data_IF_643837852237
#
_entry.id   IF_643837852237
#
_cell.length_a   1.000
_cell.length_b   1.000
_cell.length_c   1.000
_cell.angle_alpha   90.00
_cell.angle_beta   90.00
_cell.angle_gamma   90.00
#
_symmetry.space_group_name_H-M   'P 1'
#
loop_
_entity.id
_entity.type
_entity.pdbx_description
1 polymer ?
#
# COMPACT_ATOMS: atom_id res chain seq x y z
N UNK A 1 5.06 -3.98 13.30
CA UNK A 1 4.26 -4.95 14.07
C UNK A 1 3.89 -6.26 13.65
N UNK A 2 3.90 -7.04 13.77
CA UNK A 2 3.91 -8.58 13.48
C UNK A 2 2.14 -9.04 13.94
N UNK A 3 1.31 -9.31 12.55
CA UNK A 3 0.05 -9.68 12.97
C UNK A 3 -0.02 -11.15 13.89
N UNK A 4 -0.79 -11.13 14.18
CA UNK A 4 -1.60 -12.18 15.78
C UNK A 4 -1.59 -13.46 14.42
N UNK A 5 -1.92 -13.20 13.15
CA UNK A 5 -1.44 -14.61 12.33
C UNK A 5 -0.09 -15.11 12.15
N UNK A 6 1.13 -14.43 12.52
CA UNK A 6 2.51 -14.96 12.73
C UNK A 6 3.06 -13.99 11.64
N UNK A 7 3.25 -14.24 10.63
CA UNK A 7 4.02 -13.97 9.13
C UNK A 7 3.55 -12.69 9.12
N UNK A 8 2.35 -12.06 8.73
CA UNK A 8 2.11 -10.94 8.20
C UNK A 8 3.15 -9.26 9.07
N UNK A 9 3.53 -8.81 8.08
CA UNK A 9 3.87 -7.59 8.75
C UNK A 9 3.02 -6.33 8.20
N UNK A 10 2.84 -5.49 9.33
CA UNK A 10 1.78 -4.44 8.99
C UNK A 10 2.98 -3.14 9.86
N UNK A 11 2.14 -2.19 8.90
CA UNK A 11 2.83 -1.16 9.18
C UNK A 11 1.60 0.12 9.73
N UNK A 12 2.15 0.98 10.76
CA UNK A 12 1.18 1.65 11.50
C UNK A 12 1.76 3.14 11.82
N UNK A 13 1.63 4.34 11.51
CA UNK A 13 1.50 5.34 11.95
C UNK A 13 0.09 6.07 12.86
N UNK A 14 0.33 6.12 13.97
CA UNK A 14 -0.29 6.81 15.27
C UNK A 14 -0.71 5.38 15.38
N UNK A 15 -1.97 5.30 14.95
CA UNK A 15 -3.58 4.28 15.59
C UNK A 15 -3.71 3.61 14.28
N UNK A 16 -3.36 4.26 13.18
CA UNK A 16 -3.77 3.67 11.92
C UNK A 16 -3.24 3.05 11.37
N UNK A 17 -3.42 1.82 10.18
CA UNK A 17 -2.69 0.57 9.36
C UNK A 17 -2.37 1.32 8.19
N UNK A 18 -1.85 1.77 7.54
CA UNK A 18 -1.70 2.07 6.54
C UNK A 18 -0.93 1.35 5.08
N UNK A 19 -0.04 0.09 5.90
CA UNK A 19 0.25 -0.79 5.20
C UNK A 19 -0.17 -2.59 5.51
N UNK A 20 -0.30 -3.65 4.76
CA UNK A 20 0.81 -4.67 5.95
C UNK A 20 0.96 -5.98 4.41
N UNK A 21 1.38 -6.75 4.61
CA UNK A 21 1.71 -7.94 3.96
C UNK A 21 0.36 -8.93 3.43
N UNK A 22 0.10 -9.02 2.45
CA UNK A 22 -1.15 -10.08 2.18
C UNK A 22 -0.64 -10.99 2.35
N UNK A 23 0.25 -11.61 0.97
CA UNK A 23 1.21 -12.59 1.35
C UNK A 23 2.59 -12.33 1.16
N UNK A 24 3.24 -13.30 0.73
CA UNK A 24 4.53 -13.07 -0.06
C UNK A 24 5.23 -12.35 -1.31
N UNK A 25 4.02 -12.10 -1.78
CA UNK A 25 4.16 -11.44 -3.24
C UNK A 25 3.39 -10.23 -3.12
N UNK A 26 2.51 -9.74 -2.13
CA UNK A 26 1.86 -8.92 -2.54
C UNK A 26 1.33 -7.93 -0.99
N UNK A 27 1.39 -6.78 -1.21
CA UNK A 27 1.65 -5.76 0.08
C UNK A 27 0.25 -4.83 -0.52
N UNK A 28 -0.47 -4.82 0.91
CA UNK A 28 -1.98 -4.41 0.53
C UNK A 28 -1.73 -2.78 1.26
N UNK A 29 -1.97 -1.46 0.56
CA UNK A 29 -1.42 -0.03 0.95
C UNK A 29 -2.46 1.07 0.75
N UNK A 30 -2.75 1.35 2.29
CA UNK A 30 -3.92 2.43 2.27
C UNK A 30 -3.05 3.57 1.57
N UNK A 31 -3.02 4.31 0.34
CA UNK A 31 -3.30 4.86 -0.27
C UNK A 31 -4.27 6.49 -0.67
N UNK A 32 -4.93 5.70 0.24
CA UNK A 32 -6.04 6.96 0.08
C UNK A 32 -7.10 7.48 -1.27
N UNK A 33 -8.11 7.56 -1.16
CA UNK A 33 -9.05 8.22 -2.51
C UNK A 33 -8.64 8.89 -2.95
N UNK A 34 -7.83 10.44 -2.27
CA UNK A 34 -7.40 11.29 -2.98
C UNK A 34 -6.64 10.91 -3.77
N UNK A 35 -5.24 10.24 -3.17
CA UNK A 35 -4.12 9.76 -3.77
C UNK A 35 -4.30 8.97 -5.00
N UNK A 36 -5.44 7.77 -4.64
CA UNK A 36 -5.90 6.82 -5.99
C UNK A 36 -6.12 7.92 -7.08
N UNK A 37 -6.71 8.61 -6.97
CA UNK A 37 -7.16 9.34 -8.11
C UNK A 37 -6.02 10.07 -8.81
N UNK A 38 -5.17 10.46 -8.11
CA UNK A 38 -3.96 11.40 -8.98
C UNK A 38 -3.19 10.14 -9.33
N UNK A 39 -2.79 9.07 -9.06
CA UNK A 39 -2.15 7.61 -9.41
C UNK A 39 -3.09 6.97 -10.85
N UNK A 40 -4.38 7.29 -10.65
CA UNK A 40 -4.92 6.93 -12.11
C UNK A 40 -4.74 7.75 -12.79
N UNK A 41 -4.98 8.98 -12.55
CA UNK A 41 -4.17 10.37 -13.51
C UNK A 41 -3.07 10.31 -14.60
N UNK A 42 -1.96 10.02 -13.66
CA UNK A 42 -0.52 9.88 -14.31
C UNK A 42 -0.54 8.44 -14.72
N UNK A 43 -1.32 7.28 -14.86
CA UNK A 43 -0.91 6.43 -15.40
C UNK A 43 -0.33 5.32 -13.92
N UNK A 44 -1.24 4.05 -14.31
CA UNK A 44 -1.04 3.26 -13.13
C UNK A 44 -0.11 2.33 -13.21
N UNK A 45 1.36 1.84 -12.86
CA UNK A 45 2.20 0.87 -12.72
C UNK A 45 1.41 -0.70 -12.76
N UNK A 46 1.69 -1.61 -13.84
CA UNK A 46 1.25 -2.66 -13.65
C UNK A 46 1.30 -3.66 -12.36
N UNK A 47 2.22 -3.26 -11.68
CA UNK A 47 2.16 -3.69 -10.21
C UNK A 47 1.16 -3.82 -9.39
N UNK A 48 0.60 -2.23 -9.51
CA UNK A 48 -0.44 -2.16 -8.29
C UNK A 48 -1.66 -2.63 -9.26
N UNK A 49 -2.08 -3.43 -7.86
CA UNK A 49 -4.16 -4.08 -8.61
C UNK A 49 -4.90 -3.32 -7.53
N UNK A 50 -5.94 -2.48 -8.21
CA UNK A 50 -6.97 -1.75 -8.23
C UNK A 50 -7.96 -2.40 -7.10
N UNK A 51 -8.53 -2.03 -6.06
CA UNK A 51 -9.78 -2.75 -5.61
C UNK A 51 -11.01 -2.35 -5.81
N UNK A 52 -12.44 -3.34 -5.96
CA UNK A 52 -13.30 -3.02 -6.77
C UNK A 52 -14.30 -1.80 -5.84
N UNK A 53 -14.83 -1.03 -6.59
CA UNK A 53 -15.57 -0.29 -5.75
C UNK A 53 -14.76 0.92 -4.88
N UNK A 54 -15.28 1.88 -4.65
CA UNK A 54 -14.65 3.03 -3.74
C UNK A 54 -13.98 2.29 -2.93
N UNK A 55 -12.38 2.82 -2.37
CA UNK A 55 -11.59 2.57 -1.69
C UNK A 55 -10.46 2.99 -1.62
N UNK A 56 -9.98 2.91 -0.46
CA UNK A 56 -8.64 3.93 0.34
C UNK A 56 -7.22 2.38 -0.01
N UNK A 57 -7.57 1.69 -0.57
CA UNK A 57 -6.36 0.66 -0.68
C UNK A 57 -5.93 -0.01 -1.96
N UNK A 58 -4.92 -0.22 -2.37
CA UNK A 58 -4.50 -1.05 -3.50
C UNK A 58 -3.88 -2.28 -2.47
N UNK A 59 -3.33 -2.61 -3.87
CA UNK A 59 -2.19 -4.34 -3.92
C UNK A 59 -1.19 -3.93 -4.25
N UNK A 60 -0.27 -4.18 -4.23
CA UNK A 60 1.34 -3.73 -4.90
C UNK A 60 1.93 -5.29 -4.78
N UNK A 61 2.15 -5.86 -6.47
CA UNK A 61 3.31 -7.08 -6.23
C UNK A 61 4.55 -6.92 -6.17
N UNK A 62 5.03 -7.71 -5.24
CA UNK A 62 6.56 -7.58 -4.93
C UNK A 62 7.25 -9.11 -5.77
N UNK A 63 7.30 -9.09 -6.77
CA UNK A 63 8.24 -10.31 -7.38
C UNK A 63 9.98 -10.27 -7.74
N UNK A 64 10.20 -9.26 -7.23
CA UNK A 64 12.23 -8.68 -7.16
C UNK A 64 12.25 -7.65 -6.54
N UNK A 65 13.54 -7.56 -6.18
CA UNK A 65 14.52 -6.59 -5.31
C UNK A 65 13.59 -4.84 -6.00
N UNK A 66 14.02 -5.10 -7.43
CA UNK A 66 13.31 -4.01 -8.36
C UNK A 66 12.21 -3.50 -8.19
N UNK A 67 10.81 -3.95 -7.26
CA UNK A 67 9.98 -4.00 -6.65
C UNK A 67 9.87 -3.23 -5.59
N UNK A 68 10.61 -3.48 -4.46
CA UNK A 68 10.98 -2.78 -3.41
C UNK A 68 10.99 -1.02 -3.58
N UNK A 69 11.55 -0.71 -4.65
CA UNK A 69 11.72 0.83 -4.71
C UNK A 69 10.49 1.40 -5.32
N UNK A 70 9.34 0.67 -5.75
CA UNK A 70 8.28 1.10 -6.49
C UNK A 70 7.17 1.24 -4.60
N UNK A 71 7.54 -0.19 -4.04
CA UNK A 71 6.83 -0.12 -3.10
C UNK A 71 7.16 1.23 -1.80
N UNK A 72 8.26 1.43 -1.73
CA UNK A 72 8.60 1.81 -0.92
C UNK A 72 8.49 3.19 -1.14
N UNK A 73 8.16 3.95 -2.58
CA UNK A 73 7.65 5.00 -2.96
C UNK A 73 6.33 5.45 -2.58
N UNK A 74 5.51 4.13 -2.25
CA UNK A 74 4.28 4.05 -2.43
C UNK A 74 3.44 4.65 -0.68
N UNK A 75 4.55 3.32 -0.03
CA UNK A 75 4.59 3.39 1.08
C UNK A 75 4.65 4.88 2.18
N UNK A 76 5.71 4.96 1.19
CA UNK A 76 6.02 6.91 2.07
C UNK A 76 4.50 8.01 1.79
N UNK A 77 4.04 7.23 0.65
CA UNK A 77 2.76 8.38 0.18
C UNK A 77 2.10 7.92 1.14
N UNK A 78 1.47 6.77 1.37
CA UNK A 78 0.58 6.37 2.12
C UNK A 78 0.78 6.75 3.75
N UNK A 79 2.27 6.69 4.52
CA UNK A 79 2.24 6.90 5.75
C UNK A 79 2.16 8.65 5.57
N UNK A 80 2.91 9.50 4.24
CA UNK A 80 2.23 10.81 4.36
C UNK A 80 0.80 11.18 4.77
N UNK A 81 -0.47 10.80 4.16
CA UNK A 81 -1.61 10.68 3.86
C UNK A 81 -2.09 10.13 4.91
N UNK A 82 -2.05 8.88 5.23
CA UNK A 82 -2.84 8.60 7.08
C UNK A 82 -1.75 9.44 8.24
N UNK A 83 -0.58 9.93 8.16
CA UNK A 83 -0.58 10.89 9.07
C UNK A 83 -1.20 12.11 9.66
N UNK A 84 -1.46 12.66 8.17
CA UNK A 84 -2.09 13.82 8.32
C UNK A 84 -3.85 13.53 8.43
N UNK A 85 -4.23 12.09 8.80
CA UNK A 85 -5.92 12.33 9.00
C UNK A 85 -5.91 12.55 11.00
#
# INVERSE_FOLDING_TARGET
MTSRWGHRTSYWVGKREFAHLHDENELDIRITRRSLKRVKEIGIDPRVKLRPGPSDWIGFELRNRKDIDGAFKLLTLAWRNNKMV
#
